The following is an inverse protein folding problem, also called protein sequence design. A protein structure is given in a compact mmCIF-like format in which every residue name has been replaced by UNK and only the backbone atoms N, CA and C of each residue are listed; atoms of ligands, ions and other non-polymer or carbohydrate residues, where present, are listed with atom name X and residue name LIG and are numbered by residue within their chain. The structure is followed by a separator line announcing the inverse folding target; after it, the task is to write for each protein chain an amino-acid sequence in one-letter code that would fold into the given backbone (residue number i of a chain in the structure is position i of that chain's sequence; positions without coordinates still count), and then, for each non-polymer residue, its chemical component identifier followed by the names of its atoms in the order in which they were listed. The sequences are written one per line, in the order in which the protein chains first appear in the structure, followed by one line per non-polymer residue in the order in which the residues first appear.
data_IF_795777778281
#
_entry.id   IF_795777778281
#
_cell.length_a   1.000
_cell.length_b   1.000
_cell.length_c   1.000
_cell.angle_alpha   90.00
_cell.angle_beta   90.00
_cell.angle_gamma   90.00
#
_symmetry.space_group_name_H-M   'P 1'
#
loop_
_entity.id
_entity.type
_entity.pdbx_description
1 polymer ?
#
# COMPACT_ATOMS: atom_id res chain seq x y z
N UNK A 1 20.28 3.71 14.28
CA UNK A 1 19.31 2.58 14.02
C UNK A 1 19.01 3.42 12.59
N UNK A 2 18.93 2.23 11.27
CA UNK A 2 18.42 2.73 10.11
C UNK A 2 17.04 2.98 9.91
N UNK A 3 16.78 3.52 8.64
CA UNK A 3 15.62 4.34 8.10
C UNK A 3 14.25 3.09 8.87
N UNK A 4 14.16 1.86 8.24
CA UNK A 4 13.31 0.89 8.17
C UNK A 4 13.42 0.54 9.58
N UNK A 5 13.84 0.33 10.74
CA UNK A 5 13.89 0.48 11.89
C UNK A 5 13.81 1.40 12.61
N UNK A 6 13.36 2.63 12.20
CA UNK A 6 12.98 3.72 12.99
C UNK A 6 11.26 3.65 12.55
N UNK A 7 11.12 3.26 11.36
CA UNK A 7 9.36 3.10 11.23
C UNK A 7 8.88 2.23 11.96
N UNK A 8 9.58 1.02 11.76
CA UNK A 8 9.18 -0.39 12.35
C UNK A 8 8.69 0.18 14.14
N UNK A 9 9.69 0.92 14.80
CA UNK A 9 9.63 1.60 16.06
C UNK A 9 8.56 2.43 16.01
N UNK A 10 8.24 3.27 15.60
CA UNK A 10 7.63 4.41 15.05
C UNK A 10 5.79 3.88 14.67
N UNK A 11 5.70 2.70 13.91
CA UNK A 11 4.55 1.98 14.11
C UNK A 11 4.16 1.53 15.27
N UNK A 12 4.82 0.55 15.60
CA UNK A 12 4.75 0.10 16.92
C UNK A 12 4.38 0.83 18.11
N UNK A 13 4.97 1.66 18.32
CA UNK A 13 4.44 2.96 19.29
C UNK A 13 3.21 3.38 19.30
N UNK A 14 2.55 3.33 18.31
CA UNK A 14 1.08 3.32 18.31
C UNK A 14 0.07 1.99 19.23
N UNK A 15 0.89 1.01 19.22
CA UNK A 15 0.37 -0.19 20.07
C UNK A 15 1.26 0.08 21.61
N UNK A 16 2.26 0.35 21.49
CA UNK A 16 3.00 0.45 23.03
C UNK A 16 2.88 1.99 23.46
N UNK A 17 2.44 2.94 22.89
CA UNK A 17 1.96 4.11 23.40
C UNK A 17 3.62 4.47 23.68
N UNK A 18 4.34 4.58 23.62
CA UNK A 18 5.92 4.58 23.70
C UNK A 18 5.77 5.96 22.93
N UNK A 19 6.98 7.16 23.67
CA UNK A 19 6.59 8.50 23.03
C UNK A 19 8.05 8.56 22.29
N UNK A 20 9.43 7.53 22.61
CA UNK A 20 10.25 8.00 22.15
C UNK A 20 10.69 7.78 20.67
N UNK A 21 9.49 6.62 19.85
CA UNK A 21 9.51 6.47 18.57
C UNK A 21 9.70 7.89 17.95
N UNK A 22 8.50 8.58 18.51
CA UNK A 22 7.80 9.57 17.46
C UNK A 22 8.99 11.20 17.25
N UNK A 23 10.09 10.62 17.79
CA UNK A 23 10.96 12.03 17.88
C UNK A 23 11.86 11.56 16.46
N UNK A 24 11.57 10.54 15.86
CA UNK A 24 11.95 10.53 14.32
C UNK A 24 10.78 11.28 13.24
N UNK A 25 9.80 11.74 13.58
CA UNK A 25 9.06 12.72 12.99
C UNK A 25 9.77 14.31 13.11
N UNK A 26 9.65 15.26 12.05
CA UNK A 26 10.06 16.73 12.01
C UNK A 26 8.85 17.13 12.47
N UNK A 27 8.96 17.89 13.56
CA UNK A 27 7.92 18.30 13.94
C UNK A 27 7.96 19.76 13.36
N UNK A 28 8.12 20.37 12.68
CA UNK A 28 8.08 21.47 11.75
C UNK A 28 8.04 21.81 10.30
N UNK A 29 8.11 20.36 9.46
CA UNK A 29 8.18 19.98 8.17
C UNK A 29 7.08 18.53 8.21
N UNK A 30 6.61 18.44 9.14
CA UNK A 30 5.85 16.81 8.61
C UNK A 30 4.64 17.18 7.68
N UNK A 31 4.24 16.44 6.96
CA UNK A 31 2.99 16.87 5.78
C UNK A 31 2.21 15.21 6.15
N UNK A 32 1.38 15.20 6.44
CA UNK A 32 0.28 14.53 6.38
C UNK A 32 -0.53 14.19 4.94
N UNK A 33 -0.76 13.16 4.53
CA UNK A 33 -1.77 12.88 3.35
C UNK A 33 -2.75 11.46 3.92
N UNK A 34 -2.64 11.01 5.06
CA UNK A 34 -4.40 10.27 5.95
C UNK A 34 -5.40 11.54 5.78
N UNK A 35 -5.98 11.43 4.40
CA UNK A 35 -7.13 12.65 4.98
C UNK A 35 -8.16 12.61 6.19
N UNK A 36 -7.94 11.66 6.43
CA UNK A 36 -8.62 11.61 8.58
C UNK A 36 -8.12 12.26 9.21
N UNK A 37 -6.61 12.30 9.39
CA UNK A 37 -5.50 12.69 10.27
C UNK A 37 -5.75 14.46 9.93
N UNK A 38 -5.15 14.73 11.02
CA UNK A 38 -5.11 16.35 10.83
C UNK A 38 -3.67 16.83 10.35
N UNK A 39 -3.10 17.58 9.91
CA UNK A 39 -1.76 17.60 9.29
C UNK A 39 -0.71 17.85 10.77
N UNK A 40 0.77 17.80 10.77
CA UNK A 40 1.41 17.98 11.23
C UNK A 40 1.75 16.92 12.55
N UNK A 41 2.83 16.64 13.22
CA UNK A 41 2.71 16.28 14.18
C UNK A 41 2.06 16.06 15.54
N UNK A 42 1.26 17.46 15.46
CA UNK A 42 0.29 17.67 16.02
C UNK A 42 -1.53 16.94 15.94
N UNK A 43 -1.72 16.55 14.74
CA UNK A 43 -2.98 16.20 14.45
C UNK A 43 -2.58 14.60 14.33
N UNK A 44 -1.00 13.93 14.08
CA UNK A 44 -0.76 12.26 14.05
C UNK A 44 -1.29 12.72 16.00
N UNK A 45 -0.61 12.62 16.80
CA UNK A 45 -0.33 12.65 18.43
C UNK A 45 -1.89 12.69 19.09
N UNK A 46 -3.13 13.73 18.04
CA UNK A 46 -4.04 14.20 18.56
C UNK A 46 -4.66 12.79 18.60
N UNK A 47 -4.56 11.88 16.88
CA UNK A 47 -5.33 10.81 16.88
C UNK A 47 -5.12 9.46 17.63
N UNK A 48 -3.70 9.50 18.28
CA UNK A 48 -3.28 8.86 19.10
C UNK A 48 -3.96 8.53 20.54
N UNK A 49 -4.46 10.27 20.77
CA UNK A 49 -5.07 10.51 21.87
C UNK A 49 -6.11 9.78 22.56
N UNK A 50 -6.72 9.39 20.68
CA UNK A 50 -8.36 9.03 20.32
C UNK A 50 -8.49 7.91 21.30
N UNK A 51 -7.57 6.74 20.81
CA UNK A 51 -6.94 5.55 21.11
C UNK A 51 -7.67 4.76 22.59
N UNK A 52 -8.46 3.89 22.72
CA UNK A 52 -8.43 3.62 24.21
C UNK A 52 -7.48 2.88 24.69
N UNK A 53 -7.38 2.88 26.14
CA UNK A 53 -5.95 2.55 26.38
C UNK A 53 -5.91 1.04 26.11
N UNK A 54 -4.95 0.41 25.67
CA UNK A 54 -3.95 -1.10 25.33
C UNK A 54 -5.01 -1.54 23.72
N UNK A 55 -5.67 -0.45 23.64
CA UNK A 55 -6.75 -1.27 22.64
C UNK A 55 -6.10 -1.27 21.01
N UNK A 56 -4.96 -0.89 20.80
CA UNK A 56 -4.24 -0.73 19.17
C UNK A 56 -3.47 -1.93 19.28
N UNK A 57 -3.23 -2.67 18.08
CA UNK A 57 -2.41 -3.68 17.61
C UNK A 57 -1.61 -3.43 16.63
N UNK A 58 -0.34 -3.61 16.55
CA UNK A 58 0.20 -3.15 15.12
C UNK A 58 1.12 -4.11 14.91
N UNK A 59 1.45 -4.87 13.49
CA UNK A 59 2.11 -5.87 13.21
C UNK A 59 2.80 -5.42 11.95
N UNK A 60 3.80 -5.21 11.65
CA UNK A 60 4.59 -4.80 10.16
C UNK A 60 5.32 -5.79 9.41
N UNK A 61 4.64 -6.38 8.69
CA UNK A 61 4.76 -7.87 8.05
C UNK A 61 5.57 -7.79 7.22
N UNK A 62 5.90 -6.57 6.56
CA UNK A 62 6.87 -5.83 5.84
C UNK A 62 7.26 -4.60 5.93
N UNK A 63 8.80 -4.31 5.43
CA UNK A 63 9.15 -3.06 5.41
C UNK A 63 10.16 -2.98 4.61
N UNK A 64 10.49 -1.69 3.63
CA UNK A 64 11.19 -1.65 2.47
C UNK A 64 11.82 -0.52 2.24
N UNK A 65 12.68 -0.10 1.83
CA UNK A 65 13.77 1.13 1.95
C UNK A 65 13.99 1.33 0.67
N UNK A 66 13.52 2.76 -0.21
CA UNK A 66 13.64 2.84 -1.95
C UNK A 66 14.33 4.67 -1.63
N UNK A 67 16.00 5.08 -1.82
CA UNK A 67 16.13 5.93 -1.12
C UNK A 67 15.78 6.46 -0.17
N UNK A 68 15.29 7.63 -0.13
CA UNK A 68 14.40 8.49 0.74
C UNK A 68 12.91 7.72 0.91
N UNK A 69 12.49 6.95 0.74
CA UNK A 69 11.78 6.38 1.54
C UNK A 69 11.55 5.39 2.06
N UNK A 70 10.83 5.20 2.86
CA UNK A 70 10.64 3.55 3.53
C UNK A 70 9.37 3.26 3.65
N UNK A 71 8.62 2.25 2.72
CA UNK A 71 6.93 2.11 3.06
C UNK A 71 7.38 0.29 3.82
N UNK A 72 6.32 0.48 4.24
CA UNK A 72 5.42 -0.91 5.23
C UNK A 72 4.52 -1.23 4.59
N UNK A 73 4.20 -2.92 4.52
CA UNK A 73 3.06 -2.90 4.72
C UNK A 73 2.46 -3.79 5.66
N UNK A 74 1.35 -3.46 6.55
CA UNK A 74 0.90 -3.50 7.90
C UNK A 74 -0.06 -4.44 8.08
N UNK A 75 -0.26 -5.35 9.38
CA UNK A 75 -1.82 -5.83 9.98
C UNK A 75 -1.82 -4.93 11.45
N UNK A 76 -3.27 -3.71 11.05
CA UNK A 76 -3.59 -3.07 12.47
C UNK A 76 -5.05 -3.41 12.87
N UNK A 77 -5.48 -3.27 14.30
CA UNK A 77 -6.09 -3.23 14.44
C UNK A 77 -6.33 -1.56 16.08
N UNK A 78 -6.98 -1.11 15.13
CA UNK A 78 -6.50 0.33 15.80
C UNK A 78 -8.18 1.35 15.08
N UNK A 79 -9.19 1.50 15.55
CA UNK A 79 -10.77 1.56 15.40
C UNK A 79 -11.35 0.43 14.54
N UNK A 80 -10.84 -0.74 14.64
CA UNK A 80 -11.12 -1.84 13.92
C UNK A 80 -9.73 -2.75 12.95
N UNK A 81 -9.95 -3.85 12.68
CA UNK A 81 -9.57 -4.74 11.60
C UNK A 81 -8.84 -4.29 10.47
N UNK A 82 -7.82 -3.66 9.94
CA UNK A 82 -6.91 -3.22 8.74
C UNK A 82 -5.73 -3.42 8.59
N UNK A 83 -5.75 -3.63 7.10
CA UNK A 83 -4.37 -3.91 6.44
C UNK A 83 -4.02 -2.66 5.38
N UNK A 84 -2.77 -2.21 5.78
CA UNK A 84 -2.38 -0.53 5.55
C UNK A 84 -1.02 -0.93 4.53
N UNK A 85 -1.15 0.15 3.72
CA UNK A 85 0.42 0.51 3.25
C UNK A 85 0.71 1.99 3.67
N UNK A 86 2.08 2.08 4.51
CA UNK A 86 2.70 3.30 5.00
C UNK A 86 3.77 3.52 3.80
N UNK A 87 3.71 4.83 3.83
CA UNK A 87 4.93 5.43 3.05
C UNK A 87 5.25 6.92 3.89
N UNK A 88 6.90 6.43 4.39
CA UNK A 88 7.44 7.49 5.18
C UNK A 88 8.66 7.94 3.70
N UNK A 89 8.64 9.63 3.83
CA UNK A 89 9.51 10.01 3.16
C UNK A 89 10.77 10.77 4.02
N UNK A 90 11.91 10.59 4.12
CA UNK A 90 13.02 11.37 5.19
C UNK A 90 13.72 12.48 4.88
N UNK A 91 14.29 13.76 5.80
CA UNK A 91 15.26 14.22 4.94
C UNK A 91 15.92 14.29 6.32
N UNK A 92 17.07 14.50 5.98
CA UNK A 92 18.41 14.54 7.31
C UNK A 92 17.96 13.76 8.20
N UNK A 93 17.73 12.57 8.26
CA UNK A 93 17.38 11.36 9.11
C UNK A 93 16.42 11.30 9.60
N UNK A 94 15.36 12.49 9.64
CA UNK A 94 13.95 12.26 9.69
C UNK A 94 12.78 12.41 9.36
N UNK A 95 11.24 11.76 9.01
CA UNK A 95 9.99 11.87 8.68
C UNK A 95 9.91 13.39 8.57
N UNK A 96 9.52 13.39 7.51
CA UNK A 96 9.03 14.81 7.14
C UNK A 96 7.03 14.42 6.22
N UNK A 97 7.35 13.23 5.71
CA UNK A 97 6.09 13.05 5.07
C UNK A 97 5.52 12.00 5.05
N UNK A 98 4.36 11.57 5.25
CA UNK A 98 3.62 10.24 5.53
C UNK A 98 2.54 10.37 4.39
N UNK A 99 2.57 9.00 3.85
CA UNK A 99 0.90 8.45 3.17
C UNK A 99 0.58 7.54 3.63
N UNK A 100 -0.44 6.80 3.80
CA UNK A 100 -1.04 5.36 4.08
C UNK A 100 -2.28 5.41 2.92
N UNK A 101 -2.84 3.92 3.05
CA UNK A 101 -3.82 3.21 2.44
C UNK A 101 -4.14 2.52 3.10
N UNK A 102 -5.72 2.38 3.76
CA UNK A 102 -5.91 1.33 4.38
C UNK A 102 -7.33 0.98 3.92
N UNK A 103 -7.04 -0.70 4.65
CA UNK A 103 -8.22 -1.60 4.11
C UNK A 103 -8.63 -2.66 4.89
N UNK A 104 -10.14 -2.73 5.50
CA UNK A 104 -10.83 -3.10 6.48
C UNK A 104 -10.34 -4.53 6.46
N UNK A 105 -9.92 -5.38 7.42
CA UNK A 105 -9.45 -6.86 7.29
C UNK A 105 -10.49 -7.57 6.41
N UNK A 106 -10.18 -8.56 5.90
CA UNK A 106 -11.46 -9.24 5.33
C UNK A 106 -11.72 -10.63 6.39
N UNK A 107 -12.82 -11.01 7.02
CA UNK A 107 -12.95 -12.00 7.68
C UNK A 107 -12.28 -13.54 7.31
N UNK A 108 -12.23 -13.98 5.87
CA UNK A 108 -12.00 -14.72 5.21
C UNK A 108 -10.96 -14.36 4.32
N UNK A 109 -9.90 -15.75 3.83
CA UNK A 109 -9.09 -15.82 2.76
C UNK A 109 -9.60 -15.48 1.58
N UNK A 110 -9.19 -14.91 0.88
CA UNK A 110 -9.54 -14.93 -0.91
C UNK A 110 -9.75 -16.53 -1.52
N UNK A 111 -10.01 -16.17 -2.29
CA UNK A 111 -10.95 -17.22 -3.42
C UNK A 111 -9.74 -19.03 -3.50
N UNK A 112 -8.36 -18.17 -3.12
CA UNK A 112 -7.11 -19.07 -3.52
C UNK A 112 -6.72 -19.50 -1.98
N UNK A 113 -7.51 -19.20 -0.76
CA UNK A 113 -7.02 -19.25 0.41
C UNK A 113 -6.09 -18.59 1.02
N UNK A 114 -5.33 -17.43 0.73
CA UNK A 114 -4.36 -16.72 0.66
C UNK A 114 -5.09 -15.52 1.81
N UNK A 115 -4.22 -14.48 2.54
CA UNK A 115 -4.83 -13.38 3.88
C UNK A 115 -4.28 -12.13 2.62
N UNK A 116 -4.59 -11.20 3.38
CA UNK A 116 -3.74 -10.15 2.65
C UNK A 116 -2.11 -10.16 3.34
N UNK A 117 -1.85 -10.47 3.90
CA UNK A 117 -0.26 -10.64 4.41
C UNK A 117 0.38 -11.55 4.72
N UNK A 118 0.11 -12.62 4.21
CA UNK A 118 1.02 -14.16 4.04
C UNK A 118 1.80 -14.13 2.74
N UNK A 119 2.96 -15.08 2.58
CA UNK A 119 3.27 -14.80 1.48
C UNK A 119 5.35 -14.23 2.19
N UNK A 120 5.88 -14.08 0.94
CA UNK A 120 7.35 -13.69 1.46
C UNK A 120 7.23 -12.07 1.90
N UNK A 121 8.63 -11.91 2.79
CA UNK A 121 8.65 -11.03 3.33
C UNK A 121 10.12 -10.05 3.16
N UNK A 122 10.49 -10.96 2.79
CA UNK A 122 12.04 -10.26 2.26
C UNK A 122 12.33 -10.18 1.39
N UNK A 123 13.05 -9.13 0.82
CA UNK A 123 13.57 -8.72 -0.18
C UNK A 123 14.76 -9.44 -1.22
N UNK A 124 14.55 -9.99 -2.19
CA UNK A 124 15.68 -10.49 -3.18
C UNK A 124 16.03 -9.04 -4.59
N UNK A 125 16.89 -10.17 -5.04
CA UNK A 125 16.98 -9.36 -6.14
C UNK A 125 17.43 -7.97 -6.45
N UNK A 126 18.18 -7.52 -4.83
CA UNK A 126 18.68 -6.18 -5.05
C UNK A 126 19.29 -5.10 -5.84
N UNK A 127 19.76 -5.85 -6.49
CA UNK A 127 20.86 -5.66 -7.81
C UNK A 127 19.65 -5.01 -8.99
N UNK A 128 18.40 -5.45 -8.66
CA UNK A 128 17.43 -5.60 -10.31
C UNK A 128 16.30 -4.36 -9.74
N UNK A 129 16.19 -3.81 -8.53
CA UNK A 129 15.55 -2.88 -7.89
C UNK A 129 14.70 -1.80 -9.54
N UNK A 130 15.77 -0.75 -9.79
CA UNK A 130 15.23 -0.18 -10.97
C UNK A 130 14.22 -1.09 -11.85
N UNK A 131 15.17 -2.07 -12.41
CA UNK A 131 14.16 -3.10 -13.37
C UNK A 131 13.34 -3.38 -13.15
N UNK A 132 13.01 -4.00 -12.03
CA UNK A 132 11.70 -4.83 -11.26
C UNK A 132 11.04 -3.45 -11.40
N UNK A 133 10.63 -2.43 -11.03
CA UNK A 133 10.78 -0.75 -10.73
C UNK A 133 10.05 -0.73 -12.45
N UNK A 134 10.98 -0.26 -13.18
CA UNK A 134 10.02 -0.44 -14.55
C UNK A 134 9.33 -1.49 -15.11
N UNK A 135 9.74 -2.43 -15.17
CA UNK A 135 8.54 -3.54 -15.20
C UNK A 135 7.06 -3.23 -14.61
N UNK A 136 7.23 -3.08 -13.59
CA UNK A 136 5.75 -2.98 -12.67
C UNK A 136 5.30 -1.96 -13.05
N UNK A 137 5.72 -0.66 -13.25
CA UNK A 137 5.19 0.45 -13.94
C UNK A 137 4.99 0.36 -15.13
N UNK A 138 5.46 -0.02 -15.67
CA UNK A 138 4.98 -0.56 -17.23
C UNK A 138 3.81 -1.47 -17.33
N UNK A 139 3.71 -2.44 -16.80
CA UNK A 139 2.83 -3.21 -16.18
C UNK A 139 1.29 -2.19 -15.84
N UNK A 140 1.26 -2.02 -14.68
CA UNK A 140 0.36 -0.79 -14.19
C UNK A 140 -0.08 0.28 -15.71
N UNK A 141 0.81 0.85 -16.08
CA UNK A 141 0.53 2.10 -17.08
C UNK A 141 -0.38 1.01 -18.37
N UNK A 142 0.22 -0.16 -18.99
CA UNK A 142 0.04 -0.93 -20.01
C UNK A 142 -1.20 -1.45 -19.94
N UNK A 143 -1.81 -2.14 -18.72
CA UNK A 143 -2.58 -2.81 -18.64
C UNK A 143 -3.89 -2.32 -17.76
N UNK A 144 -3.22 -1.85 -16.46
CA UNK A 144 -4.30 -1.29 -15.75
C UNK A 144 -4.90 0.36 -15.89
N UNK A 145 -4.00 1.19 -16.61
CA UNK A 145 -4.76 2.82 -17.06
C UNK A 145 -5.26 2.28 -18.82
N UNK A 146 -4.53 2.19 -19.32
CA UNK A 146 -4.29 1.96 -20.48
C UNK A 146 -5.01 0.38 -20.94
N UNK A 147 -5.58 -0.27 -20.65
CA UNK A 147 -6.24 -1.43 -21.34
C UNK A 147 -5.16 -2.07 -22.35
N UNK A 148 -4.32 -2.09 -22.72
CA UNK A 148 -3.13 -2.45 -23.74
C UNK A 148 -3.40 -4.12 -23.19
N UNK A 149 -4.22 -4.81 -23.34
CA UNK A 149 -3.85 -6.17 -23.00
C UNK A 149 -3.30 -7.12 -24.38
N UNK A 150 -3.07 -7.08 -25.19
CA UNK A 150 -2.07 -7.88 -25.92
C UNK A 150 -0.55 -7.97 -25.70
N UNK A 151 -0.42 -6.52 -24.44
CA UNK A 151 1.31 -6.65 -23.53
C UNK A 151 1.09 -7.52 -22.29
N UNK A 152 -0.16 -8.07 -22.13
CA UNK A 152 -0.21 -8.58 -20.67
C UNK A 152 0.23 -10.25 -20.71
N UNK A 153 0.52 -11.04 -21.65
CA UNK A 153 1.02 -11.99 -21.44
C UNK A 153 2.96 -12.35 -21.21
N UNK A 154 3.04 -10.29 -21.51
CA UNK A 154 4.64 -9.92 -21.75
C UNK A 154 5.14 -9.75 -20.05
N UNK A 155 4.20 -9.59 -19.18
CA UNK A 155 4.62 -9.56 -17.48
C UNK A 155 4.61 -10.86 -16.44
N UNK A 156 3.92 -12.30 -17.33
CA UNK A 156 3.60 -13.01 -16.44
C UNK A 156 4.62 -13.80 -17.29
N UNK A 157 4.49 -15.17 -15.85
CA UNK A 157 4.92 -16.28 -16.44
C UNK A 157 3.88 -18.04 -16.93
N UNK A 158 2.94 -17.59 -18.08
CA UNK A 158 1.96 -18.09 -18.09
C UNK A 158 0.22 -17.22 -17.45
N UNK A 159 -0.08 -18.81 -16.38
CA UNK A 159 -1.10 -18.38 -15.44
C UNK A 159 -0.65 -18.12 -14.07
N UNK A 160 0.58 -17.88 -13.85
CA UNK A 160 1.50 -18.65 -12.27
C UNK A 160 1.69 -17.04 -11.81
N UNK A 161 0.67 -16.94 -11.30
CA UNK A 161 0.57 -15.31 -10.24
C UNK A 161 0.02 -15.58 -8.84
N UNK A 162 0.38 -15.32 -8.03
CA UNK A 162 0.05 -15.48 -6.79
C UNK A 162 -1.15 -14.42 -6.07
N UNK A 163 -2.32 -14.25 -5.69
CA UNK A 163 -3.20 -13.20 -5.56
C UNK A 163 -3.51 -13.39 -3.95
N UNK A 164 -3.25 -11.68 -3.18
CA UNK A 164 -3.95 -11.62 -2.33
C UNK A 164 -4.74 -10.35 -2.08
N UNK A 165 -5.47 -10.08 -2.88
CA UNK A 165 -6.63 -8.76 -3.15
C UNK A 165 -7.78 -10.21 -2.19
N UNK A 166 -8.81 -9.49 -1.44
CA UNK A 166 -9.65 -10.49 -1.26
C UNK A 166 -11.03 -10.92 -1.93
N UNK A 167 -11.15 -10.27 -3.15
CA UNK A 167 -12.01 -10.80 -3.97
C UNK A 167 -11.22 -11.40 -5.30
N UNK A 168 -10.00 -12.00 -5.15
CA UNK A 168 -9.39 -12.16 -6.61
C UNK A 168 -8.86 -13.24 -6.51
N UNK A 169 -8.79 -14.55 -6.97
CA UNK A 169 -7.89 -15.72 -7.09
C UNK A 169 -6.81 -15.96 -7.72
N UNK A 170 -5.96 -16.62 -7.46
CA UNK A 170 -4.87 -16.97 -8.37
C UNK A 170 -4.94 -17.04 -9.58
N UNK A 171 -3.64 -16.59 -10.47
CA UNK A 171 -3.60 -16.65 -12.22
C UNK A 171 -4.23 -15.08 -12.74
N UNK A 172 -3.89 -15.06 -13.75
CA UNK A 172 -4.80 -14.08 -14.50
C UNK A 172 -5.81 -14.82 -14.94
N UNK A 173 -6.03 -16.20 -14.75
CA UNK A 173 -7.50 -16.51 -15.18
C UNK A 173 -8.55 -16.15 -13.93
N UNK A 174 -7.79 -16.40 -12.56
CA UNK A 174 -8.78 -15.81 -11.45
C UNK A 174 -8.85 -14.07 -11.53
N UNK A 175 -8.14 -13.58 -12.14
CA UNK A 175 -8.21 -11.96 -12.20
C UNK A 175 -9.15 -11.93 -12.98
N UNK A 176 -9.19 -12.19 -14.45
CA UNK A 176 -10.57 -12.13 -15.90
C UNK A 176 -12.00 -12.47 -15.04
N UNK A 177 -12.03 -13.44 -14.70
CA UNK A 177 -13.36 -13.90 -13.26
C UNK A 177 -13.40 -12.94 -12.66
N UNK A 178 -12.99 -12.74 -11.72
CA UNK A 178 -13.24 -11.31 -10.42
C UNK A 178 -13.84 -10.24 -11.22
N UNK A 179 -13.02 -9.42 -12.64
CA UNK A 179 -13.19 -8.18 -13.56
C UNK A 179 -14.29 -8.82 -14.61
N UNK A 180 -14.60 -9.61 -14.81
CA UNK A 180 -15.96 -10.21 -15.29
C UNK A 180 -17.63 -10.20 -14.59
N UNK A 181 -17.26 -10.88 -13.36
CA UNK A 181 -18.26 -11.13 -12.20
C UNK A 181 -18.19 -9.62 -11.64
N UNK A 182 -17.47 -8.64 -11.59
CA UNK A 182 -17.66 -7.34 -11.31
C UNK A 182 -18.32 -6.46 -12.05
N UNK A 183 -18.00 -6.67 -13.59
CA UNK A 183 -18.51 -5.97 -14.67
C UNK A 183 -19.98 -6.24 -14.86
N UNK A 184 -20.33 -7.79 -14.68
CA UNK A 184 -22.14 -7.96 -14.48
C UNK A 184 -22.53 -7.61 -13.42
N UNK A 185 -22.17 -7.70 -12.92
CA UNK A 185 -22.97 -6.59 -11.19
C UNK A 185 -22.91 -4.78 -11.73
N UNK A 186 -21.68 -4.78 -12.89
CA UNK A 186 -22.18 -3.00 -12.84
C UNK A 186 -20.85 -2.59 -12.38
N UNK A 187 -20.28 -2.95 -11.93
CA UNK A 187 -18.86 -2.57 -10.64
C UNK A 187 -18.06 -2.99 -11.80
N UNK A 188 -17.31 -0.89 -12.12
CA UNK A 188 -15.88 -1.11 -13.14
C UNK A 188 -14.40 -0.71 -11.85
N UNK A 189 -13.65 -1.19 -12.47
CA UNK A 189 -12.42 -0.95 -11.92
C UNK A 189 -11.25 -0.19 -12.88
N UNK A 190 -11.17 1.46 -12.66
CA UNK A 190 -10.62 2.12 -13.74
C UNK A 190 -9.18 2.89 -12.88
N UNK A 191 -8.23 2.14 -13.30
CA UNK A 191 -6.39 3.64 -13.23
C UNK A 191 -6.72 4.52 -14.17
N UNK A 192 -6.37 5.51 -13.87
CA UNK A 192 -6.49 6.95 -13.80
C UNK A 192 -4.78 7.60 -14.41
N UNK A 193 -4.19 7.07 -12.95
CA UNK A 193 -2.43 7.71 -13.06
C UNK A 193 -2.01 7.19 -11.96
N UNK A 194 -1.08 7.03 -12.21
CA UNK A 194 0.12 6.60 -11.16
C UNK A 194 1.05 7.61 -10.77
N UNK A 195 0.91 7.70 -9.28
CA UNK A 195 1.80 9.42 -9.01
C UNK A 195 2.89 8.90 -7.94
N UNK A 196 3.24 7.18 -7.99
CA UNK A 196 4.54 7.22 -7.70
C UNK A 196 4.67 5.49 -7.74
N UNK A 197 6.01 5.07 -8.02
CA UNK A 197 6.69 3.58 -7.90
C UNK A 197 7.74 3.61 -6.71
N UNK A 198 7.75 2.79 -6.14
CA UNK A 198 8.68 2.47 -5.24
C UNK A 198 9.19 1.56 -4.85
N UNK A 199 9.99 0.48 -5.19
CA UNK A 199 10.51 -0.91 -4.59
C UNK A 199 12.23 -0.98 -4.05
N UNK A 200 12.30 -2.02 -3.57
CA UNK A 200 13.58 -2.74 -2.81
C UNK A 200 13.84 -3.86 -3.33
N UNK A 201 14.49 -4.58 -4.40
CA UNK A 201 14.59 -5.72 -4.31
C UNK A 201 13.95 -5.90 -5.75
N UNK A 202 12.93 -7.05 -5.18
CA UNK A 202 11.81 -7.74 -6.39
C UNK A 202 10.84 -7.33 -5.48
N UNK A 203 10.26 -6.14 -4.05
CA UNK A 203 9.22 -5.89 -4.48
C UNK A 203 8.99 -4.45 -4.69
N UNK A 204 8.00 -3.95 -5.58
CA UNK A 204 7.25 -3.02 -6.27
C UNK A 204 6.08 -2.35 -5.61
N UNK A 205 5.98 -1.24 -5.10
CA UNK A 205 4.95 -0.41 -4.74
C UNK A 205 4.61 0.27 -5.50
N UNK A 206 3.49 0.44 -6.18
CA UNK A 206 3.06 1.52 -7.35
C UNK A 206 1.45 2.07 -6.57
N UNK A 207 1.48 3.79 -6.25
CA UNK A 207 0.58 4.38 -5.61
C UNK A 207 0.07 5.38 -6.81
N UNK A 208 -1.59 4.59 -7.15
CA UNK A 208 -2.01 5.08 -8.26
C UNK A 208 -3.74 5.56 -7.70
N UNK A 209 -4.18 6.64 -8.70
CA UNK A 209 -5.37 6.78 -8.20
C UNK A 209 -6.47 6.66 -9.62
N UNK A 210 -8.06 6.19 -9.43
CA UNK A 210 -8.91 6.00 -10.24
C UNK A 210 -10.31 6.29 -9.73
N UNK A 211 -10.93 4.82 -10.31
CA UNK A 211 -12.05 5.07 -9.99
C UNK A 211 -12.87 3.63 -9.76
N UNK A 212 -13.66 2.97 -8.94
CA UNK A 212 -13.90 1.72 -8.34
C UNK A 212 -15.54 2.22 -7.87
N UNK A 213 -16.28 1.15 -8.71
CA UNK A 213 -17.67 1.23 -8.56
C UNK A 213 -18.23 2.71 -8.71
N UNK A 214 -18.12 3.44 -9.55
CA UNK A 214 -17.90 5.08 -9.53
C UNK A 214 -17.62 6.23 -8.48
N UNK A 215 -17.09 5.57 -7.53
CA UNK A 215 -16.15 6.33 -6.64
C UNK A 215 -14.32 6.27 -6.28
N UNK A 216 -14.29 8.00 -6.64
CA UNK A 216 -12.91 8.51 -6.63
C UNK A 216 -12.00 7.52 -5.33
N UNK A 217 -10.87 6.62 -5.82
CA UNK A 217 -10.73 5.60 -5.40
C UNK A 217 -8.93 5.66 -5.60
N UNK A 218 -8.36 6.09 -4.42
CA UNK A 218 -6.93 4.87 -4.25
C UNK A 218 -6.46 3.63 -4.65
N UNK A 219 -5.62 3.16 -4.86
CA UNK A 219 -4.68 2.06 -5.28
C UNK A 219 -3.60 1.58 -4.92
N UNK A 220 -3.20 1.27 -3.82
CA UNK A 220 -1.72 0.85 -3.77
C UNK A 220 -1.55 -0.44 -3.47
N UNK A 221 -0.77 -0.83 -4.59
CA UNK A 221 -0.58 -2.33 -5.93
C UNK A 221 1.04 -2.50 -5.47
N UNK A 222 1.70 -3.48 -4.11
CA UNK A 222 2.38 -3.60 -4.12
C UNK A 222 2.54 -5.43 -4.79
N UNK A 223 3.54 -5.37 -5.59
CA UNK A 223 3.98 -6.92 -6.74
C UNK A 223 5.49 -7.06 -6.24
N UNK A 224 5.42 -8.49 -6.37
CA UNK A 224 6.82 -9.51 -6.10
C UNK A 224 6.98 -9.94 -7.57
N UNK A 225 8.43 -9.40 -8.06
CA UNK A 225 9.17 -10.04 -9.52
C UNK A 225 9.78 -11.31 -8.82
N UNK A 226 9.94 -12.14 -10.20
CA UNK A 226 10.36 -13.36 -10.04
C UNK A 226 10.90 -13.77 -11.45
N UNK A 227 12.27 -14.10 -11.36
CA UNK A 227 12.91 -14.46 -12.79
C UNK A 227 12.33 -13.77 -13.78
N UNK A 228 12.02 -12.28 -13.57
CA UNK A 228 11.65 -10.99 -14.69
C UNK A 228 10.33 -11.34 -15.01
N UNK A 229 9.38 -11.53 -14.32
CA UNK A 229 8.05 -11.83 -14.73
C UNK A 229 6.93 -11.20 -13.26
N UNK A 230 6.07 -10.12 -13.08
CA UNK A 230 4.99 -10.55 -11.89
C UNK A 230 4.83 -11.73 -11.37
N UNK A 231 4.89 -12.38 -10.30
CA UNK A 231 4.57 -12.95 -9.35
C UNK A 231 3.54 -13.18 -8.77
N UNK A 232 3.57 -12.30 -7.83
CA UNK A 232 2.82 -12.20 -6.64
C UNK A 232 2.86 -10.80 -6.67
N UNK A 233 1.19 -10.79 -5.71
CA UNK A 233 0.64 -9.42 -5.48
C UNK A 233 -0.39 -8.68 -4.26
N UNK A 234 -0.24 -7.71 -3.73
CA UNK A 234 -1.08 -7.39 -2.76
C UNK A 234 -1.68 -6.08 -2.95
N UNK A 235 -2.68 -5.61 -2.40
CA UNK A 235 -3.27 -4.40 -2.39
C UNK A 235 -4.34 -3.62 -1.49
N UNK A 236 -4.46 -2.53 -1.54
CA UNK A 236 -5.45 -2.10 -0.60
C UNK A 236 -5.76 -1.04 -1.63
N UNK A 237 -7.55 -1.09 -1.39
CA UNK A 237 -8.17 0.07 -2.38
C UNK A 237 -8.49 0.37 -1.64
N UNK A 238 -9.03 1.88 -1.50
CA UNK A 238 -9.54 3.10 -0.43
C UNK A 238 -10.56 4.10 -1.35
N UNK A 239 -11.54 3.92 -0.83
CA UNK A 239 -11.98 5.06 -1.56
C UNK A 239 -11.60 6.26 -0.96
N UNK A 240 -11.73 7.77 -1.87
CA UNK A 240 -10.79 8.87 -1.73
C UNK A 240 -12.52 9.61 -1.03
N UNK A 241 -12.01 9.94 0.46
CA UNK A 241 -13.63 11.07 0.71
C UNK A 241 -13.34 12.12 -0.32
N UNK A 242 -14.50 13.35 -0.11
CA UNK A 242 -14.88 14.25 -0.65
C UNK A 242 -13.91 15.10 0.37
N UNK A 243 -13.60 16.23 -0.63
CA UNK A 243 -12.94 17.39 -0.06
C UNK A 243 -13.13 18.03 1.28
N UNK A 244 -14.64 17.98 1.42
CA UNK A 244 -15.22 18.51 2.87
C UNK A 244 -15.15 17.76 4.00
N UNK A 245 -15.07 16.44 4.07
CA UNK A 245 -14.81 15.72 5.10
C UNK A 245 -13.25 15.42 5.41
N UNK A 246 -12.01 16.37 4.40
CA UNK A 246 -10.68 15.92 4.85
C UNK A 246 -10.51 16.94 6.32
N UNK A 247 -9.08 16.27 7.04
CA UNK A 247 -8.77 16.83 8.09
C UNK A 247 -7.53 17.55 7.73
N UNK A 248 -6.79 17.71 6.16
CA UNK A 248 -5.95 19.02 5.80
C UNK A 248 -6.24 18.51 4.22
N UNK A 249 -5.28 19.61 3.93
CA UNK A 249 -5.46 20.19 2.68
C UNK A 249 -4.09 19.63 1.71
N UNK A 250 -3.05 18.47 2.01
CA UNK A 250 -2.38 17.98 1.34
C UNK A 250 -2.77 17.01 0.23
N UNK A 251 -3.89 16.41 0.37
CA UNK A 251 -4.23 15.44 -0.67
C UNK A 251 -3.82 14.20 -0.68
N UNK A 252 -4.10 13.29 -0.87
CA UNK A 252 -4.13 11.98 -0.69
C UNK A 252 -2.57 11.23 -1.43
N UNK A 253 -2.12 12.17 -2.29
CA UNK A 253 -0.83 11.84 -2.98
C UNK A 253 0.05 12.88 -2.81
#
# INVERSE_FOLDING_TARGET
MNKKDQVIALLKSIETGEAGPAAVINPSQYTQHNLGVADGLAGFGAVLQQLPPNSAKVNTVRVFEDGDYVFTHSDYDFFGPKIGFDVFRFEQGQIVEHWDNLQETPATANPSGHTMIDGPTQATDLTQTEWNKALVESFVDDILVNGRMEKLAGYYNGDHYIQHNPQIGDGLSGLGQALEAMAAQGITMKYDKIHRVLGEGNFVLVLSEGTFGGQHTSFFDLFRVENGKIAEHWDTIETIPAPSDWKNDNGKF
#
